data_IF_955182989676
#
_entry.id   IF_955182989676
#
_cell.length_a   1.000
_cell.length_b   1.000
_cell.length_c   1.000
_cell.angle_alpha   90.00
_cell.angle_beta   90.00
_cell.angle_gamma   90.00
#
_symmetry.space_group_name_H-M   'P 1'
#
loop_
_entity.id
_entity.type
_entity.pdbx_description
1 polymer ?
#
# COMPACT_ATOMS: atom_id res chain seq x y z
N UNK A 1 -6.99 3.70 -27.89
CA UNK A 1 -7.88 2.84 -26.53
C UNK A 1 -9.04 2.27 -26.97
N UNK A 2 -9.45 1.02 -27.47
CA UNK A 2 -10.66 0.29 -28.31
C UNK A 2 -10.65 -0.30 -26.15
N UNK A 3 -11.91 0.51 -25.52
CA UNK A 3 -12.61 0.00 -24.88
C UNK A 3 -13.85 -0.95 -25.51
N UNK A 4 -13.58 -2.26 -25.08
CA UNK A 4 -14.29 -3.48 -25.60
C UNK A 4 -15.44 -3.41 -24.32
N UNK A 5 -16.66 -3.36 -24.21
CA UNK A 5 -17.52 -3.68 -23.07
C UNK A 5 -17.85 -5.53 -23.25
N UNK A 6 -17.67 -6.24 -22.06
CA UNK A 6 -17.54 -7.53 -21.60
C UNK A 6 -18.02 -7.79 -20.42
N UNK A 7 -19.48 -8.67 -20.53
CA UNK A 7 -20.20 -9.19 -19.32
C UNK A 7 -20.06 -10.47 -19.54
N UNK A 8 -19.46 -10.26 -17.78
CA UNK A 8 -18.80 -11.53 -17.16
C UNK A 8 -20.03 -12.11 -16.13
N UNK A 9 -20.23 -13.82 -15.96
CA UNK A 9 -21.32 -13.82 -14.64
C UNK A 9 -19.84 -14.32 -13.66
N UNK A 10 -19.86 -14.16 -12.19
CA UNK A 10 -19.56 -14.69 -11.33
C UNK A 10 -20.47 -14.77 -10.62
N UNK A 11 -19.60 -15.92 -9.22
CA UNK A 11 -20.44 -16.65 -8.35
C UNK A 11 -20.53 -15.24 -7.22
N UNK A 12 -21.46 -15.15 -6.46
CA UNK A 12 -21.80 -13.89 -5.39
C UNK A 12 -20.76 -13.90 -4.82
N UNK A 13 -19.81 -15.04 -4.35
CA UNK A 13 -18.83 -14.94 -3.09
C UNK A 13 -18.00 -14.21 -3.59
N UNK A 14 -17.21 -14.80 -4.94
CA UNK A 14 -15.94 -13.76 -5.82
C UNK A 14 -16.57 -12.56 -5.48
N UNK A 15 -17.90 -11.83 -6.28
CA UNK A 15 -18.36 -10.70 -5.99
C UNK A 15 -18.07 -9.89 -4.63
N UNK A 16 -18.03 -10.45 -3.65
CA UNK A 16 -18.01 -10.21 -2.36
C UNK A 16 -17.12 -9.78 -1.86
N UNK A 17 -15.98 -10.60 -2.32
CA UNK A 17 -14.43 -10.56 -1.76
C UNK A 17 -13.78 -9.40 -2.92
N UNK A 18 -14.49 -9.30 -3.92
CA UNK A 18 -13.91 -7.98 -5.07
C UNK A 18 -13.88 -7.03 -4.39
N UNK A 19 -15.48 -6.73 -3.94
CA UNK A 19 -15.69 -5.70 -2.99
C UNK A 19 -15.44 -5.13 -2.08
N UNK A 20 -14.39 -5.85 -1.24
CA UNK A 20 -13.85 -6.23 0.16
C UNK A 20 -12.22 -4.82 -0.86
N UNK A 21 -11.68 -5.97 -1.34
CA UNK A 21 -10.41 -5.88 -2.07
C UNK A 21 -10.64 -4.10 -2.96
N UNK A 22 -11.43 -3.97 -3.14
CA UNK A 22 -12.19 -2.87 -3.85
C UNK A 22 -11.73 -1.64 -2.65
N UNK A 23 -12.08 -1.67 -1.81
CA UNK A 23 -12.19 -0.67 -0.47
C UNK A 23 -11.00 -0.27 0.11
N UNK A 24 -9.86 -1.40 0.15
CA UNK A 24 -8.31 -1.75 0.48
C UNK A 24 -7.52 -1.42 -0.53
N UNK A 25 -7.70 -1.39 -1.86
CA UNK A 25 -6.68 -1.11 -2.68
C UNK A 25 -7.29 0.12 -3.47
N UNK A 26 -8.52 0.84 -3.13
CA UNK A 26 -8.69 2.03 -2.94
C UNK A 26 -8.71 2.41 -4.74
N UNK A 27 -9.60 0.91 -5.47
CA UNK A 27 -10.36 0.96 -6.86
C UNK A 27 -11.91 2.12 -7.10
N UNK A 28 -11.74 2.84 -8.30
CA UNK A 28 -12.94 3.27 -8.29
C UNK A 28 -14.23 2.54 -8.93
N UNK A 29 -13.80 1.68 -9.18
CA UNK A 29 -14.76 0.64 -9.54
C UNK A 29 -14.84 -1.07 -10.20
N UNK A 30 -15.71 -2.08 -9.61
CA UNK A 30 -15.53 -3.45 -9.86
C UNK A 30 -14.69 -3.17 -11.56
N UNK A 31 -15.02 -2.65 -11.85
CA UNK A 31 -14.65 -2.81 -13.59
C UNK A 31 -12.84 -2.77 -13.84
N UNK A 32 -12.31 -1.34 -13.02
CA UNK A 32 -11.22 -1.68 -12.78
C UNK A 32 -10.71 -2.15 -11.88
N UNK A 33 -10.85 -2.85 -10.96
CA UNK A 33 -10.30 -3.72 -9.93
C UNK A 33 -9.93 -5.02 -11.34
N UNK A 34 -11.45 -5.31 -11.65
CA UNK A 34 -11.16 -6.93 -12.50
C UNK A 34 -10.00 -6.47 -13.96
N UNK A 35 -9.53 -5.02 -14.32
CA UNK A 35 -9.00 -4.65 -15.03
C UNK A 35 -7.10 -4.91 -14.72
N UNK A 36 -7.22 -4.61 -13.35
CA UNK A 36 -5.82 -4.50 -13.03
C UNK A 36 -5.22 -6.07 -12.88
N UNK A 37 -6.62 -7.26 -11.91
CA UNK A 37 -6.10 -8.34 -11.97
C UNK A 37 -5.61 -8.85 -13.15
N UNK A 38 -6.45 -8.93 -14.29
CA UNK A 38 -6.69 -9.83 -15.24
C UNK A 38 -4.85 -8.83 -15.91
N UNK A 39 -4.96 -7.74 -15.71
CA UNK A 39 -3.69 -6.78 -16.22
C UNK A 39 -2.10 -7.59 -15.84
N UNK A 40 -2.76 -7.68 -14.64
CA UNK A 40 -0.83 -8.03 -14.04
C UNK A 40 -0.93 -9.52 -14.12
N UNK A 41 -1.76 -10.66 -14.30
CA UNK A 41 -2.12 -11.80 -14.78
C UNK A 41 -1.27 -12.05 -16.46
N UNK A 42 -1.82 -10.66 -16.84
CA UNK A 42 -1.32 -11.21 -18.38
C UNK A 42 0.23 -10.55 -18.55
N UNK A 43 0.28 -9.52 -17.62
CA UNK A 43 2.36 -9.33 -17.27
C UNK A 43 2.94 -10.51 -16.97
N UNK A 44 2.62 -11.30 -15.77
CA UNK A 44 3.16 -12.16 -15.65
C UNK A 44 3.35 -13.34 -16.65
N UNK A 45 2.14 -14.02 -17.49
CA UNK A 45 2.71 -14.50 -18.54
C UNK A 45 2.96 -14.24 -19.74
N UNK A 46 2.99 -13.25 -20.12
CA UNK A 46 3.85 -12.63 -21.53
C UNK A 46 5.13 -12.21 -21.14
N UNK A 47 5.56 -11.88 -19.84
CA UNK A 47 7.07 -10.95 -19.50
C UNK A 47 7.38 -11.34 -18.25
N UNK A 48 7.64 -12.64 -17.91
CA UNK A 48 7.83 -13.04 -16.60
C UNK A 48 9.09 -12.23 -15.68
N UNK A 49 9.99 -11.75 -16.53
CA UNK A 49 11.18 -10.99 -16.02
C UNK A 49 10.80 -9.88 -15.80
N UNK A 50 10.34 -9.16 -16.99
CA UNK A 50 9.56 -7.73 -16.45
C UNK A 50 8.78 -7.67 -14.92
N UNK A 51 8.11 -8.61 -14.77
CA UNK A 51 6.91 -8.75 -14.03
C UNK A 51 7.81 -8.87 -12.71
N UNK A 52 8.58 -9.79 -12.92
CA UNK A 52 9.29 -10.12 -11.36
C UNK A 52 10.51 -8.63 -10.86
N UNK A 53 11.06 -8.04 -11.85
CA UNK A 53 11.39 -6.88 -11.58
C UNK A 53 11.00 -5.74 -11.28
N UNK A 54 9.26 -5.69 -11.70
CA UNK A 54 8.79 -5.06 -10.73
C UNK A 54 8.09 -5.49 -9.39
N UNK A 55 8.10 -6.52 -9.38
CA UNK A 55 7.61 -6.83 -7.83
C UNK A 55 8.92 -6.26 -6.89
N UNK A 56 10.02 -6.93 -7.23
CA UNK A 56 11.12 -6.55 -6.34
C UNK A 56 11.22 -5.41 -5.91
N UNK A 57 11.03 -4.83 -7.25
CA UNK A 57 10.81 -2.98 -6.79
C UNK A 57 9.90 -2.68 -5.82
N UNK A 58 8.60 -3.11 -5.67
CA UNK A 58 7.79 -2.88 -5.09
C UNK A 58 8.05 -3.44 -3.32
N UNK A 59 8.76 -3.98 -3.64
CA UNK A 59 9.30 -4.66 -1.90
C UNK A 59 10.05 -4.42 -1.48
N UNK A 60 11.19 -3.57 -2.51
CA UNK A 60 12.09 -2.56 -1.70
C UNK A 60 11.66 -1.17 -1.67
N UNK A 61 10.65 -0.57 -2.13
CA UNK A 61 10.46 0.02 -1.57
C UNK A 61 9.27 0.72 -0.76
N UNK A 62 8.62 -0.91 -0.23
CA UNK A 62 7.97 -0.98 1.04
C UNK A 62 8.92 -1.25 2.37
N UNK A 63 9.76 -2.07 1.84
CA UNK A 63 10.93 -1.99 2.62
C UNK A 63 11.73 -0.65 3.72
N UNK A 64 11.91 0.19 2.16
CA UNK A 64 12.38 1.48 2.42
C UNK A 64 11.33 2.32 3.39
N UNK A 65 10.42 2.34 2.97
CA UNK A 65 9.29 3.11 3.60
C UNK A 65 9.08 2.71 4.82
N UNK A 66 9.27 1.27 5.62
CA UNK A 66 9.46 0.68 7.19
C UNK A 66 10.70 1.07 7.80
N UNK A 67 11.54 0.96 7.33
CA UNK A 67 12.88 1.46 7.33
C UNK A 67 12.63 3.06 7.67
N UNK A 68 11.98 3.86 6.70
CA UNK A 68 12.27 5.43 7.31
C UNK A 68 11.06 5.59 8.54
N UNK A 69 10.14 5.05 8.13
CA UNK A 69 9.01 5.57 9.22
C UNK A 69 9.99 4.90 11.42
N UNK A 70 10.61 3.93 10.79
CA UNK A 70 11.33 3.66 12.12
C UNK A 70 12.50 4.66 12.42
N UNK A 71 13.14 5.41 11.91
CA UNK A 71 13.90 6.36 11.96
C UNK A 71 13.22 7.53 11.70
N UNK A 72 12.25 7.68 11.41
CA UNK A 72 11.20 8.90 12.15
C UNK A 72 10.88 8.45 13.15
N UNK A 73 10.15 7.69 13.57
CA UNK A 73 10.21 7.50 14.90
C UNK A 73 10.70 7.75 16.09
N UNK A 74 12.34 6.96 16.39
CA UNK A 74 13.40 7.20 16.94
C UNK A 74 13.29 8.40 16.98
N UNK A 75 13.34 9.26 16.15
CA UNK A 75 13.72 11.08 15.98
C UNK A 75 12.37 11.83 16.99
N UNK A 76 11.20 11.38 16.80
CA UNK A 76 10.07 11.89 17.11
C UNK A 76 10.16 11.59 18.95
N UNK A 77 10.65 10.28 19.63
CA UNK A 77 10.53 9.67 20.80
C UNK A 77 11.39 10.60 21.51
N UNK A 78 12.80 11.23 21.03
CA UNK A 78 13.81 11.88 21.28
C UNK A 78 13.83 13.46 21.63
N UNK A 79 12.52 13.52 20.44
CA UNK A 79 12.25 15.32 20.51
C UNK A 79 11.11 14.88 22.15
N UNK A 80 10.26 14.28 21.79
CA UNK A 80 9.26 14.36 22.93
C UNK A 80 10.04 13.93 24.32
N UNK A 81 11.65 13.59 24.26
CA UNK A 81 11.83 13.09 26.31
C UNK A 81 12.76 14.44 26.33
N UNK A 82 13.00 15.63 25.29
CA UNK A 82 13.55 16.68 25.14
C UNK A 82 12.65 17.39 25.83
N UNK A 83 11.43 17.64 25.13
CA UNK A 83 10.52 18.07 25.71
C UNK A 83 10.28 18.26 27.11
N UNK A 84 9.61 16.76 27.02
CA UNK A 84 9.45 16.40 28.34
C UNK A 84 10.50 16.92 29.67
N UNK A 85 12.19 16.44 29.56
CA UNK A 85 13.15 17.24 30.60
C UNK A 85 13.67 18.38 30.36
N UNK A 86 12.73 19.62 29.92
CA UNK A 86 12.57 20.94 29.74
C UNK A 86 11.34 21.04 30.34
N UNK A 87 10.14 20.34 30.59
CA UNK A 87 9.29 20.69 31.03
C UNK A 87 9.55 20.60 33.15
N UNK A 88 10.25 19.31 33.16
CA UNK A 88 10.38 19.02 34.51
C UNK A 88 11.11 19.54 35.14
N UNK A 89 12.49 20.35 34.25
CA UNK A 89 13.25 21.18 35.17
C UNK A 89 12.59 22.38 34.93
N UNK A 90 11.67 22.77 34.72
CA UNK A 90 11.05 24.08 34.73
C UNK A 90 10.32 24.56 36.02
N UNK A 91 9.83 22.89 36.42
CA UNK A 91 8.76 22.88 37.64
C UNK A 91 9.34 22.83 38.68
N UNK A 92 10.56 22.18 38.35
CA UNK A 92 12.06 22.11 39.96
C UNK A 92 12.56 23.36 40.55
N UNK A 93 12.58 24.71 39.38
CA UNK A 93 12.61 25.82 39.54
C UNK A 93 11.79 26.63 40.22
N UNK A 94 10.58 26.68 40.72
CA UNK A 94 9.96 27.12 41.14
C UNK A 94 9.70 26.75 42.73
#
# INVERSE_FOLDING_TARGET
MTNSIVSIRMPESMVKSLKAAIKEGHYLDLSEAVRSIVRKRWLEWKDPAVFQIKKLRADIKEAVRDSSQKSKEELLLDELRRIKDMITAREVKK
#
